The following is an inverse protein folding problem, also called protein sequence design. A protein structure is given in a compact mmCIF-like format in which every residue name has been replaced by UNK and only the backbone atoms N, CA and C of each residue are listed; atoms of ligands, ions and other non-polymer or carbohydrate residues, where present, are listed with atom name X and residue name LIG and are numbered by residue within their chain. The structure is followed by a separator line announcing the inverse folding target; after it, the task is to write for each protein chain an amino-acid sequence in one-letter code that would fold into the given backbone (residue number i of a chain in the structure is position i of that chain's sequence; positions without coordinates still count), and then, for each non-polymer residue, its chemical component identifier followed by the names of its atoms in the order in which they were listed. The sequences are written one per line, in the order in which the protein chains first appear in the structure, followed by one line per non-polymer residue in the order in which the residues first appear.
data_IF_997864986852
#
_entry.id   IF_997864986852
#
_cell.length_a   1.000
_cell.length_b   1.000
_cell.length_c   1.000
_cell.angle_alpha   90.00
_cell.angle_beta   90.00
_cell.angle_gamma   90.00
#
_symmetry.space_group_name_H-M   'P 1'
#
loop_
_entity.id
_entity.type
_entity.pdbx_description
1 polymer ?
#
# COMPACT_ATOMS: atom_id res chain seq x y z
N UNK A 1 13.65 16.04 15.54
CA UNK A 1 13.86 17.26 16.03
C UNK A 1 12.91 17.30 17.10
N UNK A 2 13.15 17.62 18.58
CA UNK A 2 12.54 17.36 19.91
C UNK A 2 12.26 18.93 19.86
N UNK A 3 11.09 19.45 20.08
CA UNK A 3 10.96 21.27 20.71
C UNK A 3 10.46 20.95 22.40
N UNK A 4 10.98 21.69 23.39
CA UNK A 4 10.98 21.24 24.73
C UNK A 4 11.01 23.26 25.39
N UNK A 5 9.86 23.66 25.66
CA UNK A 5 9.81 24.84 26.19
C UNK A 5 10.08 25.82 25.01
N UNK A 6 10.12 25.82 23.74
CA UNK A 6 10.60 26.72 22.66
C UNK A 6 11.82 26.41 22.00
N UNK A 7 12.50 25.47 22.53
CA UNK A 7 13.91 25.29 21.92
C UNK A 7 14.02 23.58 21.16
N UNK A 8 14.86 24.07 20.18
CA UNK A 8 14.49 22.67 19.56
C UNK A 8 15.64 22.18 19.40
N UNK A 9 15.80 20.55 20.09
CA UNK A 9 17.08 19.94 20.10
C UNK A 9 17.21 18.48 18.57
N UNK A 10 18.22 18.37 18.08
CA UNK A 10 18.14 17.41 17.15
C UNK A 10 18.44 15.88 17.36
N UNK A 11 17.24 15.11 17.18
CA UNK A 11 17.62 13.43 17.77
C UNK A 11 18.51 12.81 16.69
N UNK A 12 18.82 11.97 17.43
CA UNK A 12 19.94 10.95 16.52
C UNK A 12 18.76 9.78 15.81
N UNK A 13 17.15 10.01 16.31
CA UNK A 13 16.39 8.62 15.60
C UNK A 13 16.17 8.62 14.15
N UNK A 14 16.50 7.58 13.44
CA UNK A 14 16.30 7.36 12.14
C UNK A 14 15.48 6.86 11.61
N UNK A 15 14.56 5.48 12.66
CA UNK A 15 13.47 4.68 12.64
C UNK A 15 12.91 4.89 13.78
N UNK A 16 11.46 5.08 13.57
CA UNK A 16 10.44 4.75 14.41
C UNK A 16 9.47 3.71 14.70
N UNK A 17 9.45 2.84 15.47
CA UNK A 17 8.46 1.53 15.53
C UNK A 17 7.99 1.49 16.55
N UNK A 18 6.34 1.54 16.48
CA UNK A 18 5.31 1.33 17.57
C UNK A 18 4.85 0.04 17.58
N UNK A 19 4.41 -0.48 18.29
CA UNK A 19 3.38 -1.68 18.50
C UNK A 19 1.97 -1.24 19.76
N UNK A 20 0.93 -1.82 19.08
CA UNK A 20 -0.06 -1.79 19.53
C UNK A 20 -1.11 -3.04 19.80
N UNK A 21 -1.38 -3.24 20.47
CA UNK A 21 -2.82 -4.85 20.45
C UNK A 21 -3.91 -4.03 20.01
N UNK A 22 -4.49 -2.77 19.85
CA UNK A 22 -5.80 -1.91 19.58
C UNK A 22 -5.50 -0.94 18.52
N UNK A 23 -6.29 -0.45 17.80
CA UNK A 23 -6.41 0.72 16.69
C UNK A 23 -7.11 1.69 17.92
N UNK A 24 -6.70 3.31 17.75
CA UNK A 24 -8.12 3.99 18.63
C UNK A 24 -8.92 4.39 17.82
N UNK A 25 -9.94 4.27 18.51
CA UNK A 25 -11.16 4.60 18.06
C UNK A 25 -11.34 6.50 17.79
N UNK A 26 -11.32 6.31 16.50
CA UNK A 26 -11.14 7.63 16.05
C UNK A 26 -12.37 9.31 16.23
N UNK A 27 -13.47 8.20 16.35
CA UNK A 27 -14.70 8.36 16.73
C UNK A 27 -15.12 8.86 17.88
N UNK A 28 -14.05 8.32 19.36
CA UNK A 28 -13.83 8.84 20.54
C UNK A 28 -13.28 9.96 20.65
N UNK A 29 -13.41 11.15 21.24
CA UNK A 29 -13.46 12.63 21.47
C UNK A 29 -11.48 12.31 22.28
N UNK A 30 -11.89 11.59 23.29
CA UNK A 30 -10.17 11.08 23.83
C UNK A 30 -9.05 10.72 23.54
N UNK A 31 -10.04 9.75 21.85
CA UNK A 31 -8.59 8.67 21.19
C UNK A 31 -8.02 9.65 19.83
N UNK A 32 -9.18 10.60 19.68
CA UNK A 32 -8.78 11.22 18.34
C UNK A 32 -7.70 12.18 18.41
N UNK A 33 -6.94 12.52 19.74
CA UNK A 33 -6.24 13.06 19.81
C UNK A 33 -4.68 12.32 19.10
N UNK A 34 -4.92 10.82 19.05
CA UNK A 34 -3.96 9.51 18.50
C UNK A 34 -3.60 9.65 17.02
N UNK A 35 -4.95 10.27 16.72
CA UNK A 35 -5.53 10.06 14.93
C UNK A 35 -4.01 10.82 14.42
N UNK A 36 -3.22 11.66 14.81
CA UNK A 36 -2.34 12.42 14.10
C UNK A 36 -1.49 11.80 14.40
N UNK A 37 -0.73 11.14 15.59
CA UNK A 37 0.34 10.31 15.12
C UNK A 37 0.33 9.03 14.95
N UNK A 38 -1.20 8.66 14.47
CA UNK A 38 -1.61 7.13 14.07
C UNK A 38 -1.02 7.38 12.49
N UNK A 39 -1.60 8.46 12.15
CA UNK A 39 -1.02 8.68 10.48
C UNK A 39 0.17 9.54 9.92
N UNK A 40 1.19 9.42 11.03
CA UNK A 40 2.35 9.65 10.94
C UNK A 40 2.89 8.31 10.63
N UNK A 41 2.59 7.18 11.29
CA UNK A 41 3.29 5.90 11.46
C UNK A 41 2.92 5.21 9.92
N UNK A 42 3.55 5.60 8.53
CA UNK A 42 3.20 4.96 7.42
C UNK A 42 3.09 4.11 6.91
N UNK A 43 3.65 3.05 7.67
CA UNK A 43 3.61 1.51 6.75
C UNK A 43 3.57 0.79 8.39
N UNK A 44 1.87 -0.12 8.53
CA UNK A 44 1.28 -0.93 9.40
C UNK A 44 1.41 -1.94 8.60
N UNK A 45 1.67 -2.94 9.70
CA UNK A 45 1.65 -4.43 9.55
C UNK A 45 0.30 -4.97 10.88
N UNK A 46 -0.25 -5.74 10.38
CA UNK A 46 -1.06 -6.40 11.30
C UNK A 46 -0.26 -8.05 11.36
N UNK A 47 -0.25 -8.18 12.88
CA UNK A 47 0.23 -9.64 13.46
C UNK A 47 -0.31 -10.36 13.90
N UNK A 48 -0.12 -11.50 13.49
CA UNK A 48 -1.77 -13.04 13.40
C UNK A 48 -0.83 -13.96 14.53
N UNK A 49 -1.47 -14.62 15.54
CA UNK A 49 -1.02 -15.52 15.87
C UNK A 49 -0.44 -16.95 14.89
N UNK A 50 0.74 -17.41 15.33
CA UNK A 50 1.43 -18.65 14.35
C UNK A 50 0.09 -19.84 14.53
N UNK A 51 -0.46 -19.85 13.28
CA UNK A 51 -1.29 -21.04 12.78
C UNK A 51 -0.50 -22.14 12.51
N UNK A 52 0.22 -22.38 12.31
CA UNK A 52 1.30 -23.28 11.78
C UNK A 52 1.14 -24.09 12.91
N UNK A 53 0.98 -25.71 12.99
CA UNK A 53 1.30 -26.33 14.85
C UNK A 53 2.67 -26.59 14.40
N UNK A 54 3.60 -27.20 13.16
CA UNK A 54 5.13 -27.49 13.52
C UNK A 54 5.88 -26.40 13.65
N UNK A 55 5.50 -24.74 12.73
CA UNK A 55 6.10 -23.69 13.57
C UNK A 55 6.00 -23.59 15.07
N UNK A 56 4.85 -23.51 15.54
CA UNK A 56 5.13 -23.48 16.86
C UNK A 56 5.50 -24.36 17.68
N UNK A 57 5.79 -25.25 17.46
CA UNK A 57 6.55 -26.45 18.02
C UNK A 57 7.81 -25.99 18.02
N UNK A 58 8.28 -25.80 16.79
CA UNK A 58 9.74 -25.08 16.42
C UNK A 58 9.73 -23.96 17.06
N UNK A 59 9.49 -22.96 17.58
CA UNK A 59 9.83 -21.75 18.43
C UNK A 59 9.20 -22.42 19.88
N UNK A 60 8.92 -22.98 20.42
CA UNK A 60 8.34 -23.42 21.99
C UNK A 60 9.99 -24.23 22.03
N UNK A 61 9.94 -25.43 21.60
CA UNK A 61 11.40 -26.27 21.34
C UNK A 61 12.63 -24.96 21.52
N UNK A 62 12.65 -23.89 20.63
CA UNK A 62 13.67 -23.51 20.59
C UNK A 62 14.07 -22.58 21.77
N UNK A 63 12.97 -21.89 22.22
CA UNK A 63 12.78 -21.21 23.30
C UNK A 63 12.94 -21.98 24.97
N UNK A 64 12.92 -23.11 24.83
CA UNK A 64 12.63 -24.08 25.85
C UNK A 64 14.24 -24.50 25.65
N UNK A 65 15.35 -24.40 24.99
CA UNK A 65 16.81 -24.51 24.75
C UNK A 65 17.25 -23.31 24.76
N UNK A 66 16.70 -21.86 24.83
CA UNK A 66 17.56 -20.76 25.24
C UNK A 66 18.40 -20.18 23.91
N UNK A 67 17.73 -20.94 22.77
CA UNK A 67 18.19 -20.74 21.11
C UNK A 67 16.83 -19.21 20.91
N UNK A 68 17.46 -18.33 21.13
CA UNK A 68 16.91 -17.16 20.64
C UNK A 68 17.86 -16.56 19.51
N UNK A 69 17.09 -16.62 18.31
CA UNK A 69 17.72 -16.52 17.31
C UNK A 69 19.45 -15.94 17.27
N UNK A 70 20.09 -15.81 16.67
CA UNK A 70 21.21 -15.63 16.32
C UNK A 70 21.26 -15.02 15.50
N UNK A 71 21.39 -13.49 15.55
CA UNK A 71 21.55 -12.08 14.58
C UNK A 71 22.69 -12.80 13.45
N UNK A 72 22.16 -13.40 12.81
CA UNK A 72 23.42 -14.02 11.33
C UNK A 72 24.15 -13.08 10.75
N UNK A 73 23.01 -11.58 10.40
CA UNK A 73 23.52 -10.61 9.26
C UNK A 73 23.89 -10.06 10.41
N UNK A 74 24.38 -8.38 9.97
CA UNK A 74 23.93 -7.00 10.64
C UNK A 74 24.06 -6.11 9.47
N UNK A 75 23.43 -4.82 9.79
CA UNK A 75 23.78 -4.19 8.80
C UNK A 75 24.13 -2.91 9.39
N UNK A 76 25.46 -1.79 9.00
CA UNK A 76 26.50 -0.69 9.55
C UNK A 76 25.53 0.13 9.45
N UNK A 77 25.38 1.38 9.91
CA UNK A 77 24.76 2.78 9.73
C UNK A 77 25.17 3.21 8.49
N UNK A 78 25.98 2.88 7.84
CA UNK A 78 27.22 3.46 6.74
C UNK A 78 26.26 2.86 5.49
N UNK A 79 26.45 1.34 5.78
CA UNK A 79 25.54 0.96 4.71
C UNK A 79 24.32 0.78 4.52
N UNK A 80 23.38 1.15 5.51
CA UNK A 80 21.94 1.55 5.58
C UNK A 80 21.57 3.34 5.20
N UNK A 81 22.52 3.87 5.20
CA UNK A 81 22.93 5.43 4.59
C UNK A 81 22.85 5.61 2.74
N UNK A 82 24.10 4.39 2.41
CA UNK A 82 24.46 3.99 1.32
C UNK A 82 23.00 3.29 0.49
N UNK A 83 22.47 2.31 0.89
CA UNK A 83 21.06 2.19 0.70
C UNK A 83 19.99 3.25 0.30
N UNK A 84 19.92 3.96 1.74
CA UNK A 84 18.66 5.10 1.00
C UNK A 84 19.06 6.04 -0.10
N UNK A 85 20.24 5.72 -0.92
CA UNK A 85 21.34 6.92 -1.98
C UNK A 85 20.74 5.90 -3.27
N UNK A 86 21.25 4.93 -3.09
CA UNK A 86 20.64 3.76 -3.87
C UNK A 86 19.10 3.52 -4.54
N UNK A 87 18.12 3.43 -3.38
CA UNK A 87 17.08 3.60 -3.54
C UNK A 87 16.08 5.09 -3.71
N UNK A 88 16.61 5.80 -3.31
CA UNK A 88 16.23 7.32 -4.00
C UNK A 88 16.67 7.24 -5.71
N UNK A 89 17.86 6.54 -5.93
CA UNK A 89 18.24 6.88 -7.24
C UNK A 89 17.33 5.96 -8.31
N UNK A 90 16.55 4.84 -8.02
CA UNK A 90 15.59 4.12 -9.02
C UNK A 90 14.34 4.97 -9.65
N UNK A 91 14.98 5.38 -10.94
CA UNK A 91 13.84 5.52 -11.66
C UNK A 91 12.35 5.63 -11.69
N UNK A 92 11.22 5.87 -11.59
CA UNK A 92 9.84 5.93 -11.07
C UNK A 92 9.41 6.46 -12.24
N UNK A 93 9.02 5.59 -13.68
CA UNK A 93 8.54 5.65 -14.96
C UNK A 93 7.25 6.84 -14.87
N UNK A 94 7.02 6.95 -16.09
CA UNK A 94 5.46 8.02 -15.84
C UNK A 94 3.97 7.37 -15.71
N UNK A 95 4.26 5.93 -16.53
CA UNK A 95 3.34 4.96 -16.77
C UNK A 95 3.20 4.33 -15.17
N UNK A 96 4.34 4.21 -14.18
CA UNK A 96 3.74 4.09 -12.61
C UNK A 96 2.75 4.98 -12.03
N UNK A 97 3.56 6.46 -12.69
CA UNK A 97 2.82 6.97 -11.25
C UNK A 97 1.26 6.62 -12.06
N UNK A 98 0.71 7.30 -13.11
CA UNK A 98 -0.58 7.09 -13.97
C UNK A 98 -1.29 5.48 -13.09
N UNK A 99 -0.27 4.75 -13.16
CA UNK A 99 -1.33 3.62 -12.33
C UNK A 99 -1.08 3.59 -11.13
N UNK A 100 -0.18 4.33 -10.37
CA UNK A 100 -0.21 4.88 -8.78
C UNK A 100 -1.93 5.78 -8.69
N UNK A 101 -1.81 6.75 -9.36
CA UNK A 101 -3.26 7.72 -9.30
C UNK A 101 -4.64 7.08 -9.93
N UNK A 102 -4.44 5.93 -10.67
CA UNK A 102 -5.47 5.00 -11.10
C UNK A 102 -5.91 4.13 -9.62
N UNK A 103 -5.13 3.46 -8.59
CA UNK A 103 -4.95 2.88 -7.76
C UNK A 103 -5.75 3.65 -6.83
N UNK A 104 -5.48 4.97 -6.31
CA UNK A 104 -5.52 6.27 -5.39
C UNK A 104 -7.15 6.37 -5.52
N UNK A 105 -7.36 6.94 -7.36
CA UNK A 105 -9.18 6.96 -7.55
C UNK A 105 -9.68 5.94 -7.13
N UNK A 106 -9.37 4.62 -7.38
CA UNK A 106 -10.40 3.80 -7.10
C UNK A 106 -10.87 3.46 -5.63
N UNK A 107 -9.68 3.66 -4.80
CA UNK A 107 -9.28 2.94 -3.47
C UNK A 107 -10.32 4.26 -2.72
N UNK A 108 -10.31 5.91 -3.32
CA UNK A 108 -10.97 7.03 -2.95
C UNK A 108 -12.53 7.12 -3.27
N UNK A 109 -13.18 6.41 -4.35
CA UNK A 109 -14.41 5.81 -3.85
C UNK A 109 -15.01 5.35 -2.87
N UNK A 110 -14.46 4.72 -1.88
CA UNK A 110 -15.24 3.88 -1.26
C UNK A 110 -14.25 4.15 0.45
N UNK A 111 -12.94 4.74 0.66
CA UNK A 111 -12.29 4.58 1.55
C UNK A 111 -11.68 6.05 1.81
N UNK A 112 -11.30 7.02 2.71
CA UNK A 112 -10.69 8.20 2.63
C UNK A 112 -9.07 7.79 2.73
N UNK A 113 -8.53 8.21 1.45
CA UNK A 113 -6.81 8.19 1.30
C UNK A 113 -6.47 9.69 0.92
N UNK A 114 -5.63 10.23 1.72
CA UNK A 114 -5.00 11.86 2.17
C UNK A 114 -4.25 11.90 0.69
N UNK A 115 -4.09 13.34 0.54
CA UNK A 115 -3.23 13.78 -0.55
C UNK A 115 -1.37 13.15 0.07
N UNK A 116 -1.17 13.34 1.46
CA UNK A 116 -0.17 12.51 1.56
C UNK A 116 0.20 11.27 1.48
N UNK A 117 -0.80 10.35 1.40
CA UNK A 117 -0.51 9.19 0.84
C UNK A 117 0.01 8.92 -0.29
N UNK A 118 -1.15 10.14 -1.18
CA UNK A 118 -0.51 9.54 -2.78
C UNK A 118 0.88 10.43 -3.31
N UNK A 119 1.12 11.50 -2.55
CA UNK A 119 2.82 12.15 -3.01
C UNK A 119 3.91 11.33 -1.95
N UNK A 120 3.47 10.14 -0.81
CA UNK A 120 4.37 9.64 -0.46
C UNK A 120 4.97 8.65 -0.71
N UNK A 121 3.99 7.31 -2.03
CA UNK A 121 3.64 6.17 -2.63
C UNK A 121 5.08 5.91 -2.93
N UNK A 122 6.22 6.60 -3.95
CA UNK A 122 6.95 6.57 -4.83
C UNK A 122 8.32 5.73 -3.80
N UNK A 123 8.72 6.60 -2.50
CA UNK A 123 9.74 5.75 -1.75
C UNK A 123 9.55 4.41 -1.87
N UNK A 124 8.36 3.76 -1.01
CA UNK A 124 8.06 2.90 -0.86
C UNK A 124 8.19 1.92 -1.68
N UNK A 125 7.83 2.18 -3.48
CA UNK A 125 7.75 1.49 -4.55
C UNK A 125 9.34 1.29 -5.06
N UNK A 126 10.33 2.20 -4.96
CA UNK A 126 11.46 2.22 -4.87
C UNK A 126 11.87 1.51 -3.94
N UNK A 127 11.82 1.85 -2.23
CA UNK A 127 12.37 0.39 -1.86
C UNK A 127 12.15 -1.08 -2.00
N UNK A 128 10.76 -1.22 -2.66
CA UNK A 128 10.65 -2.67 -3.59
C UNK A 128 11.50 -3.23 -4.34
N UNK A 129 11.08 -2.03 -5.54
CA UNK A 129 12.18 -1.86 -6.28
C UNK A 129 13.77 -2.35 -6.21
N UNK A 130 14.38 -1.98 -5.29
CA UNK A 130 15.86 -2.19 -5.09
C UNK A 130 15.77 -3.43 -4.10
N UNK A 131 14.72 -3.90 -3.60
CA UNK A 131 14.89 -5.41 -2.58
C UNK A 131 14.27 -6.49 -3.87
N UNK A 132 13.88 -6.07 -5.10
CA UNK A 132 13.65 -7.04 -5.82
C UNK A 132 14.58 -7.30 -7.19
N UNK A 133 15.87 -5.93 -6.95
CA UNK A 133 16.82 -5.83 -8.00
C UNK A 133 16.09 -5.40 -9.83
N UNK A 134 15.29 -4.36 -9.28
CA UNK A 134 14.58 -4.01 -10.89
C UNK A 134 15.84 -2.40 -10.60
N UNK A 135 15.63 -2.55 -11.85
CA UNK A 135 16.53 -0.76 -12.54
C UNK A 135 15.65 -0.02 -12.38
N UNK A 136 14.12 -0.22 -12.57
CA UNK A 136 13.10 1.11 -12.38
C UNK A 136 12.05 0.31 -11.40
N UNK A 137 11.52 1.12 -11.05
CA UNK A 137 10.01 0.92 -10.54
C UNK A 137 9.60 0.45 -11.23
N UNK A 138 8.52 -1.04 -10.98
CA UNK A 138 7.58 -1.70 -11.92
C UNK A 138 6.07 -1.61 -11.34
N UNK A 139 4.99 -2.28 -12.48
CA UNK A 139 3.97 -2.49 -11.15
C UNK A 139 3.94 -3.44 -10.19
N UNK A 140 4.77 -4.05 -10.55
CA UNK A 140 4.73 -5.38 -9.60
C UNK A 140 5.00 -5.19 -8.17
N UNK A 141 6.05 -3.50 -8.21
CA UNK A 141 6.64 -3.09 -6.87
C UNK A 141 5.56 -2.19 -6.11
N UNK A 142 4.12 -1.85 -6.54
CA UNK A 142 3.48 -1.24 -6.24
C UNK A 142 2.66 -2.16 -5.45
N UNK A 143 2.56 -3.30 -5.30
CA UNK A 143 2.02 -3.97 -4.38
C UNK A 143 2.72 -4.03 -2.98
N UNK A 144 4.13 -3.40 -2.92
CA UNK A 144 3.77 -3.25 -1.45
C UNK A 144 3.57 -2.51 -0.63
N UNK A 145 2.46 -0.94 -1.45
CA UNK A 145 1.75 -0.29 -0.94
C UNK A 145 0.20 -0.49 0.15
N UNK A 146 0.35 -2.32 0.04
CA UNK A 146 -0.65 -3.06 0.49
C UNK A 146 -0.26 -2.31 2.47
N UNK A 147 0.22 -2.15 2.61
CA UNK A 147 0.78 -2.06 3.74
C UNK A 147 0.46 -0.70 4.60
N UNK A 148 0.96 0.54 3.47
CA UNK A 148 0.72 1.88 3.30
C UNK A 148 -0.16 2.91 3.19
N UNK A 149 -1.32 2.13 2.48
CA UNK A 149 -2.62 2.48 1.90
C UNK A 149 -3.89 2.47 2.72
N UNK A 150 -4.11 1.62 3.77
CA UNK A 150 -5.39 1.33 4.58
C UNK A 150 -4.81 2.13 5.54
N UNK A 151 -5.91 2.13 6.48
CA UNK A 151 -5.88 2.97 7.33
C UNK A 151 -6.47 2.50 8.54
N UNK A 152 -7.84 1.48 8.17
CA UNK A 152 -8.36 0.55 9.52
C UNK A 152 -8.21 -0.77 9.12
N UNK A 153 -7.72 -2.07 9.84
CA UNK A 153 -7.69 -3.45 9.55
C UNK A 153 -8.81 -3.82 8.48
N UNK A 154 -9.72 -3.32 8.31
CA UNK A 154 -11.15 -3.70 7.63
C UNK A 154 -10.68 -3.43 6.15
N UNK A 155 -9.81 -2.30 5.74
CA UNK A 155 -10.02 -1.68 4.46
C UNK A 155 -8.59 -2.60 3.76
N UNK A 156 -8.10 -3.42 4.29
CA UNK A 156 -6.91 -4.05 4.12
C UNK A 156 -7.07 -5.14 2.73
N UNK A 157 -8.07 -5.80 3.08
CA UNK A 157 -8.45 -6.74 1.52
C UNK A 157 -8.57 -5.70 0.60
N UNK A 158 -9.96 -4.66 0.82
CA UNK A 158 -9.83 -4.14 -0.21
C UNK A 158 -8.49 -3.47 -0.71
N UNK A 159 -8.14 -2.56 -0.42
CA UNK A 159 -6.29 -2.83 -0.62
C UNK A 159 -5.51 -3.40 -1.62
N UNK A 160 -5.94 -4.49 -1.12
CA UNK A 160 -5.01 -5.75 -1.80
C UNK A 160 -5.61 -6.11 -3.17
N UNK A 161 -7.44 -6.45 -3.24
CA UNK A 161 -7.65 -6.32 -4.03
C UNK A 161 -7.47 -5.53 -5.54
N UNK A 162 -7.60 -4.27 -4.82
CA UNK A 162 -7.02 -3.17 -6.32
C UNK A 162 -6.21 -3.32 -6.54
N UNK A 163 -5.01 -3.23 -5.66
CA UNK A 163 -3.77 -3.49 -6.10
C UNK A 163 -2.94 -4.40 -7.30
N UNK A 164 -3.76 -6.03 -6.61
CA UNK A 164 -3.64 -7.22 -6.99
C UNK A 164 -4.11 -7.22 -8.66
N UNK A 165 -5.91 -6.49 -8.50
CA UNK A 165 -6.43 -6.05 -9.94
C UNK A 165 -5.54 -5.20 -10.62
N UNK A 166 -4.83 -4.15 -10.45
CA UNK A 166 -4.43 -2.91 -11.49
C UNK A 166 -2.98 -3.22 -12.12
N UNK A 167 -2.07 -4.44 -10.64
CA UNK A 167 -0.79 -4.38 -10.85
C UNK A 167 -0.19 -5.88 -11.30
N UNK A 168 -1.55 -7.04 -11.01
CA UNK A 168 -1.03 -8.29 -11.51
C UNK A 168 -1.63 -8.47 -12.72
N UNK A 169 -2.80 -8.41 -12.92
CA UNK A 169 -3.71 -8.17 -13.49
C UNK A 169 -4.27 -7.29 -14.34
N UNK A 170 -3.51 -6.47 -15.47
CA UNK A 170 -3.70 -5.08 -16.04
C UNK A 170 -4.80 -5.67 -17.49
N UNK A 171 -3.97 -6.58 -17.72
CA UNK A 171 -4.68 -7.05 -19.12
C UNK A 171 -6.26 -7.59 -18.96
N UNK A 172 -6.43 -8.40 -18.11
CA UNK A 172 -8.13 -8.75 -17.67
C UNK A 172 -8.77 -7.60 -17.11
N UNK A 173 -8.07 -6.85 -16.45
CA UNK A 173 -8.94 -5.31 -16.41
C UNK A 173 -9.72 -4.48 -17.46
N UNK A 174 -8.35 -4.68 -18.63
CA UNK A 174 -8.90 -3.91 -19.94
C UNK A 174 -9.89 -4.62 -20.39
N UNK A 175 -9.67 -5.84 -20.77
CA UNK A 175 -10.76 -6.97 -21.49
C UNK A 175 -11.91 -6.96 -20.78
N UNK A 176 -12.14 -6.88 -19.20
CA UNK A 176 -13.35 -6.86 -18.61
C UNK A 176 -14.40 -5.16 -18.96
N UNK A 177 -13.10 -4.28 -19.18
CA UNK A 177 -13.43 -2.69 -19.21
C UNK A 177 -14.29 -2.55 -20.52
N UNK A 178 -13.38 -3.83 -21.48
CA UNK A 178 -13.95 -3.65 -23.24
C UNK A 178 -14.86 -4.45 -23.01
N UNK A 179 -14.88 -5.72 -22.07
CA UNK A 179 -16.37 -6.22 -22.19
C UNK A 179 -17.85 -4.91 -21.63
N UNK A 180 -17.50 -4.51 -20.60
CA UNK A 180 -18.37 -3.78 -19.91
C UNK A 180 -19.26 -3.02 -21.10
N UNK A 181 -18.10 -1.85 -21.53
CA UNK A 181 -18.32 -1.05 -22.34
C UNK A 181 -19.06 -1.43 -23.58
N UNK A 182 -19.04 -2.71 -24.40
CA UNK A 182 -19.64 -3.23 -25.15
C UNK A 182 -20.87 -3.74 -25.07
N UNK A 183 -21.21 -4.09 -23.62
CA UNK A 183 -22.51 -4.56 -23.18
C UNK A 183 -23.40 -3.31 -23.30
N UNK A 184 -22.55 -2.29 -22.75
CA UNK A 184 -23.71 -1.00 -22.75
C UNK A 184 -23.91 -0.39 -23.28
N UNK A 185 -23.14 -0.53 -24.89
CA UNK A 185 -23.18 -0.07 -26.29
C UNK A 185 -24.63 -0.85 -26.78
N UNK A 186 -24.55 -2.11 -26.77
CA UNK A 186 -25.34 -3.66 -27.03
C UNK A 186 -26.46 -3.00 -26.40
N UNK A 187 -26.83 -2.44 -24.89
CA UNK A 187 -28.02 -2.23 -24.55
C UNK A 187 -28.79 -0.91 -24.97
N UNK A 188 -27.71 0.21 -25.09
CA UNK A 188 -28.11 1.10 -25.91
C UNK A 188 -28.32 1.10 -26.89
N UNK A 189 -27.90 0.48 -27.93
CA UNK A 189 -28.25 -0.10 -29.30
C UNK A 189 -29.43 -0.52 -29.83
N UNK A 190 -30.11 -1.89 -28.26
CA UNK A 190 -31.45 -2.43 -27.91
C UNK A 190 -32.33 -1.55 -27.82
N UNK A 191 -32.15 -0.24 -27.09
CA UNK A 191 -33.04 0.29 -26.50
C UNK A 191 -33.19 1.53 -27.85
N UNK A 192 -31.99 2.21 -28.13
CA UNK A 192 -32.69 3.12 -29.26
C UNK A 192 -33.28 2.34 -30.48
N UNK A 193 -33.31 0.78 -30.67
CA UNK A 193 -33.87 0.44 -31.49
C UNK A 193 -35.50 0.03 -31.44
N UNK A 194 -35.91 -0.25 -29.94
CA UNK A 194 -37.06 -0.30 -28.94
C UNK A 194 -37.84 1.26 -29.40
N UNK A 195 -37.08 2.26 -29.47
CA UNK A 195 -37.71 3.24 -29.51
C UNK A 195 -38.07 3.99 -31.28
N UNK A 196 -37.23 3.14 -31.45
CA UNK A 196 -37.21 4.33 -33.36
C UNK A 196 -36.49 5.05 -33.97
N UNK A 197 -35.35 5.25 -32.77
CA UNK A 197 -34.46 5.86 -32.66
C UNK A 197 -33.38 5.83 -33.60
N UNK A 198 -33.09 6.32 -34.88
CA UNK A 198 -32.23 5.32 -36.04
C UNK A 198 -30.42 6.24 -35.69
N UNK A 199 -31.19 7.18 -35.26
CA UNK A 199 -30.14 8.03 -35.12
C UNK A 199 -28.93 7.63 -33.78
N UNK A 200 -29.41 7.30 -32.56
CA UNK A 200 -28.54 6.40 -31.73
C UNK A 200 -27.96 5.32 -32.06
N UNK A 201 -28.51 4.49 -32.99
CA UNK A 201 -28.36 3.55 -33.24
C UNK A 201 -27.17 3.30 -34.57
N UNK A 202 -26.69 4.33 -34.84
CA UNK A 202 -25.48 4.59 -35.44
C UNK A 202 -24.12 5.04 -34.81
N UNK A 203 -24.29 5.84 -33.82
CA UNK A 203 -23.44 5.95 -32.71
C UNK A 203 -22.96 5.15 -31.42
N UNK A 204 -23.78 3.79 -31.63
CA UNK A 204 -23.45 2.92 -30.80
C UNK A 204 -22.57 2.00 -31.85
#
# INVERSE_FOLDING_TARGET
KYTNEGRTYPIPTISFFAASNEIPNFSDPQEKILEALYDRLELKVVTANIEDRDTRLAVLKNKQNGVFGQISSTITLEELVEMHREVAAIPVPDAVNELADDILCELRKSMAVSDRKYLGYYPIAQAKAWLSGHDKVEASDLLALKNYLWRLPADREKVESVLNRLCVNPMQEKADNLRARALESQSDFKEACGDGRTDLARKA
#
